data_IF_674867036436
#
_entry.id   IF_674867036436
#
_cell.length_a   1.000
_cell.length_b   1.000
_cell.length_c   1.000
_cell.angle_alpha   90.00
_cell.angle_beta   90.00
_cell.angle_gamma   90.00
#
_symmetry.space_group_name_H-M   'P 1'
#
loop_
_entity.id
_entity.type
_entity.pdbx_description
1 polymer ?
#
# COMPACT_ATOMS: atom_id res chain seq x y z
N UNK A 1 -48.50 -46.81 -47.46
CA UNK A 1 -47.12 -45.49 -47.73
C UNK A 1 -47.88 -44.48 -46.45
N UNK A 2 -48.64 -43.91 -45.61
CA UNK A 2 -49.44 -43.24 -45.20
C UNK A 2 -49.06 -43.12 -43.12
N UNK A 3 -48.29 -44.73 -43.12
CA UNK A 3 -47.89 -44.98 -41.34
C UNK A 3 -46.56 -44.94 -41.34
N UNK A 4 -45.95 -44.48 -42.26
CA UNK A 4 -44.19 -44.52 -42.25
C UNK A 4 -43.92 -42.50 -42.03
N UNK A 5 -44.50 -41.92 -42.58
CA UNK A 5 -45.00 -40.29 -42.46
C UNK A 5 -45.40 -40.21 -41.13
N UNK A 6 -46.16 -40.97 -40.69
CA UNK A 6 -46.30 -40.13 -38.91
C UNK A 6 -45.55 -40.78 -37.90
N UNK A 7 -44.58 -42.21 -38.23
CA UNK A 7 -43.52 -42.61 -37.81
C UNK A 7 -42.19 -41.38 -37.60
N UNK A 8 -42.17 -41.25 -38.50
CA UNK A 8 -41.01 -39.96 -39.06
C UNK A 8 -41.31 -38.66 -38.33
N UNK A 9 -42.62 -38.15 -38.64
CA UNK A 9 -42.47 -37.16 -37.68
C UNK A 9 -43.02 -36.94 -36.10
N UNK A 10 -42.91 -38.16 -35.66
CA UNK A 10 -43.37 -38.74 -34.30
C UNK A 10 -41.01 -38.56 -33.90
N UNK A 11 -40.50 -39.27 -34.24
CA UNK A 11 -39.08 -39.17 -34.56
C UNK A 11 -38.93 -37.51 -34.64
N UNK A 12 -39.18 -37.26 -35.68
CA UNK A 12 -38.50 -35.84 -35.52
C UNK A 12 -39.44 -34.73 -34.45
N UNK A 13 -40.09 -34.80 -34.06
CA UNK A 13 -40.61 -34.40 -32.48
C UNK A 13 -39.85 -34.89 -31.41
N UNK A 14 -39.59 -35.99 -30.93
CA UNK A 14 -38.58 -36.51 -30.33
C UNK A 14 -37.76 -35.84 -30.27
N UNK A 15 -36.69 -36.28 -31.43
CA UNK A 15 -35.38 -34.97 -31.28
C UNK A 15 -35.59 -33.85 -31.45
N UNK A 16 -36.60 -32.98 -31.52
CA UNK A 16 -36.78 -31.25 -31.46
C UNK A 16 -36.90 -31.25 -29.84
N UNK A 17 -37.62 -32.56 -29.24
CA UNK A 17 -37.56 -32.30 -27.82
C UNK A 17 -36.29 -32.29 -26.80
N UNK A 18 -35.46 -33.61 -27.54
CA UNK A 18 -34.40 -33.80 -26.97
C UNK A 18 -33.28 -32.47 -27.24
N UNK A 19 -33.44 -31.86 -28.01
CA UNK A 19 -32.14 -30.88 -28.47
C UNK A 19 -33.36 -29.64 -27.58
N UNK A 20 -34.08 -29.80 -27.53
CA UNK A 20 -34.98 -27.96 -26.89
C UNK A 20 -34.48 -28.57 -25.21
N UNK A 21 -34.50 -29.75 -24.48
CA UNK A 21 -34.40 -30.18 -23.56
C UNK A 21 -32.46 -30.32 -22.94
N UNK A 22 -32.00 -30.19 -24.13
CA UNK A 22 -30.39 -30.10 -23.77
C UNK A 22 -29.41 -28.79 -24.38
N UNK A 23 -30.89 -27.84 -24.81
CA UNK A 23 -30.05 -26.72 -25.26
C UNK A 23 -30.38 -25.82 -23.72
N UNK A 24 -31.99 -25.74 -22.81
CA UNK A 24 -32.27 -25.61 -21.70
C UNK A 24 -31.22 -25.93 -21.15
N UNK A 25 -30.95 -27.02 -20.71
CA UNK A 25 -29.95 -27.98 -19.57
C UNK A 25 -28.76 -26.87 -19.94
N UNK A 26 -28.14 -26.85 -20.87
CA UNK A 26 -27.02 -25.65 -21.58
C UNK A 26 -27.38 -24.42 -21.01
N UNK A 27 -28.61 -24.14 -21.44
CA UNK A 27 -28.49 -22.65 -21.05
C UNK A 27 -28.34 -22.28 -19.26
N UNK A 28 -29.25 -23.38 -18.51
CA UNK A 28 -29.49 -23.33 -17.17
C UNK A 28 -27.99 -23.30 -16.65
N UNK A 29 -27.78 -24.31 -17.21
CA UNK A 29 -25.95 -24.76 -16.99
C UNK A 29 -24.83 -23.30 -17.22
N UNK A 30 -25.07 -22.91 -17.91
CA UNK A 30 -24.31 -21.85 -18.34
C UNK A 30 -24.64 -20.46 -17.71
N UNK A 31 -26.41 -20.24 -16.91
CA UNK A 31 -26.29 -19.99 -16.30
C UNK A 31 -26.07 -19.05 -14.80
N UNK A 32 -25.61 -20.70 -14.89
CA UNK A 32 -25.02 -21.35 -12.96
C UNK A 32 -23.55 -20.89 -13.54
N UNK A 33 -22.74 -21.16 -14.43
CA UNK A 33 -21.55 -20.31 -14.43
C UNK A 33 -20.90 -18.98 -14.60
N UNK A 34 -22.10 -18.29 -14.30
CA UNK A 34 -22.31 -16.81 -14.30
C UNK A 34 -21.55 -16.55 -12.56
N UNK A 35 -19.95 -15.82 -13.10
CA UNK A 35 -19.91 -15.41 -11.75
C UNK A 35 -19.89 -14.45 -11.96
N UNK A 36 -20.92 -14.40 -11.01
CA UNK A 36 -21.03 -12.21 -10.05
C UNK A 36 -20.44 -12.00 -9.02
N UNK A 37 -20.12 -10.77 -8.31
CA UNK A 37 -19.83 -10.25 -7.18
C UNK A 37 -20.09 -10.71 -5.86
N UNK A 38 -21.43 -11.56 -6.11
CA UNK A 38 -22.25 -12.07 -4.74
C UNK A 38 -22.00 -13.40 -4.72
N UNK A 39 -21.00 -13.86 -5.44
CA UNK A 39 -20.56 -15.09 -5.29
C UNK A 39 -19.00 -15.59 -4.92
N UNK A 40 -18.32 -14.52 -5.03
CA UNK A 40 -17.03 -14.54 -4.54
C UNK A 40 -17.09 -13.96 -2.66
N UNK A 41 -18.14 -13.70 -2.33
CA UNK A 41 -18.62 -13.55 -0.86
C UNK A 41 -19.19 -14.57 -0.23
N UNK A 42 -18.31 -15.24 1.15
CA UNK A 42 -18.02 -16.59 2.06
C UNK A 42 -19.80 -17.28 2.28
N UNK A 43 -20.77 -17.00 1.08
CA UNK A 43 -21.68 -17.74 1.47
C UNK A 43 -22.60 -18.27 0.21
N UNK A 44 -21.51 -18.57 -1.20
CA UNK A 44 -21.84 -19.31 -2.10
C UNK A 44 -21.86 -21.05 -1.93
N UNK A 45 -21.95 -22.06 -2.26
CA UNK A 45 -21.95 -23.49 -2.28
C UNK A 45 -20.47 -23.82 -2.44
N UNK A 46 -19.76 -24.03 -1.84
CA UNK A 46 -18.08 -23.82 -1.61
C UNK A 46 -17.22 -24.04 -3.11
N UNK A 47 -17.96 -25.36 -3.91
CA UNK A 47 -17.38 -25.54 -5.25
C UNK A 47 -17.64 -24.55 -6.36
N UNK A 48 -18.88 -23.46 -6.38
CA UNK A 48 -18.92 -22.94 -7.23
C UNK A 48 -18.38 -21.34 -7.21
N UNK A 49 -18.09 -21.05 -5.68
CA UNK A 49 -17.40 -20.34 -4.99
C UNK A 49 -15.37 -20.44 -5.67
N UNK A 50 -15.27 -21.62 -5.38
CA UNK A 50 -14.14 -22.08 -6.17
C UNK A 50 -13.89 -21.84 -7.09
N UNK A 51 -15.12 -22.35 -7.99
CA UNK A 51 -14.46 -22.42 -9.49
C UNK A 51 -14.54 -20.96 -10.01
N UNK A 52 -15.32 -19.58 -9.24
CA UNK A 52 -15.57 -18.02 -9.55
C UNK A 52 -13.79 -17.66 -9.26
N UNK A 53 -13.27 -18.17 -8.33
CA UNK A 53 -12.19 -17.43 -7.57
C UNK A 53 -11.14 -18.05 -8.37
N UNK A 54 -10.95 -19.55 -9.44
CA UNK A 54 -10.03 -19.84 -9.99
C UNK A 54 -10.07 -19.07 -11.53
N UNK A 55 -11.24 -18.96 -11.60
CA UNK A 55 -11.59 -18.17 -13.39
C UNK A 55 -10.80 -16.74 -12.86
N UNK A 56 -11.21 -16.07 -12.00
CA UNK A 56 -10.83 -14.65 -11.61
C UNK A 56 -9.34 -14.61 -11.17
N UNK A 57 -8.75 -15.48 -10.61
CA UNK A 57 -7.30 -15.23 -10.64
C UNK A 57 -6.45 -15.77 -11.50
N UNK A 58 -7.21 -16.95 -12.67
CA UNK A 58 -6.13 -16.86 -14.20
C UNK A 58 -6.11 -15.36 -14.66
N UNK A 59 -7.05 -14.56 -14.47
CA UNK A 59 -7.24 -13.69 -15.03
C UNK A 59 -6.50 -12.08 -14.77
N UNK A 60 -6.34 -12.78 -13.10
CA UNK A 60 -5.67 -11.79 -12.54
C UNK A 60 -4.57 -11.48 -12.00
N UNK A 61 -4.15 -13.11 -11.98
CA UNK A 61 -2.88 -13.65 -11.47
C UNK A 61 -1.50 -12.51 -12.18
N UNK A 62 -0.49 -12.43 -11.29
CA UNK A 62 0.96 -11.49 -11.81
C UNK A 62 1.62 -12.64 -11.27
N UNK A 63 1.98 -13.14 -12.20
CA UNK A 63 3.11 -14.56 -12.21
C UNK A 63 4.23 -14.12 -12.57
N UNK A 64 5.17 -14.09 -11.59
CA UNK A 64 6.43 -14.05 -11.84
C UNK A 64 7.10 -14.22 -13.37
N UNK A 65 7.96 -13.28 -14.12
CA UNK A 65 8.27 -13.05 -15.35
C UNK A 65 9.21 -14.19 -15.77
N UNK A 66 9.95 -14.38 -14.59
CA UNK A 66 10.48 -15.58 -14.44
C UNK A 66 10.19 -16.86 -13.72
N UNK A 67 10.59 -18.49 -13.72
CA UNK A 67 9.66 -19.42 -13.00
C UNK A 67 10.54 -19.57 -11.64
N UNK A 68 10.23 -18.24 -10.90
CA UNK A 68 11.26 -18.44 -9.59
C UNK A 68 9.88 -19.09 -8.68
N UNK A 69 9.95 -19.64 -8.02
CA UNK A 69 8.77 -20.27 -6.83
C UNK A 69 8.79 -19.71 -5.60
N UNK A 70 7.72 -18.84 -6.52
CA UNK A 70 7.48 -17.68 -5.31
C UNK A 70 6.66 -18.40 -3.82
N UNK A 71 5.90 -18.80 -3.89
CA UNK A 71 5.25 -19.77 -2.97
C UNK A 71 6.22 -20.79 -2.25
N UNK A 72 7.04 -20.92 -2.53
CA UNK A 72 8.48 -21.57 -1.63
C UNK A 72 9.36 -20.57 -1.20
N UNK A 73 9.66 -19.26 -2.26
CA UNK A 73 10.23 -18.35 -1.44
C UNK A 73 9.31 -17.39 -0.21
N UNK A 74 8.27 -17.43 -0.71
CA UNK A 74 7.43 -17.11 0.65
C UNK A 74 6.83 -17.56 2.19
N UNK A 75 7.31 -19.17 2.07
CA UNK A 75 7.64 -20.03 2.75
C UNK A 75 8.73 -20.14 3.43
N UNK A 76 9.87 -19.57 2.96
CA UNK A 76 10.95 -19.84 3.20
C UNK A 76 11.45 -21.16 2.88
N UNK A 77 11.03 -21.64 2.17
CA UNK A 77 11.52 -22.79 1.61
C UNK A 77 13.27 -22.08 0.66
N UNK A 78 14.40 -22.91 1.67
CA UNK A 78 15.81 -22.59 1.10
C UNK A 78 16.37 -22.58 -0.40
N UNK A 79 15.88 -23.59 -0.77
CA UNK A 79 16.27 -23.62 -2.41
C UNK A 79 15.34 -22.85 -3.22
N UNK A 80 13.93 -22.23 -3.36
CA UNK A 80 13.86 -21.70 -3.77
C UNK A 80 14.46 -20.33 -3.29
N UNK A 81 13.96 -19.98 -2.13
CA UNK A 81 15.05 -18.15 -1.90
C UNK A 81 16.37 -18.41 -2.53
N UNK A 82 17.54 -19.46 -2.51
CA UNK A 82 18.35 -19.23 -3.16
C UNK A 82 18.46 -19.42 -4.54
N UNK A 83 17.60 -20.11 -5.31
CA UNK A 83 17.42 -19.65 -6.89
C UNK A 83 17.14 -18.39 -7.51
N UNK A 84 16.26 -17.57 -6.36
CA UNK A 84 16.02 -16.38 -6.43
C UNK A 84 16.59 -15.69 -6.11
N UNK A 85 17.50 -15.70 -5.51
CA UNK A 85 18.62 -14.88 -5.54
C UNK A 85 19.87 -15.03 -6.24
N UNK A 86 20.31 -16.31 -6.47
CA UNK A 86 21.00 -16.41 -8.04
C UNK A 86 20.34 -15.84 -9.36
N UNK A 87 18.89 -15.94 -9.32
CA UNK A 87 18.39 -15.52 -10.83
C UNK A 87 18.42 -13.72 -10.47
N UNK A 88 17.80 -12.99 -9.33
CA UNK A 88 18.62 -11.60 -9.25
C UNK A 88 19.95 -11.38 -9.54
N UNK A 89 20.86 -11.91 -9.44
CA UNK A 89 22.22 -11.60 -10.00
C UNK A 89 22.22 -11.79 -10.85
N UNK A 90 21.74 -13.16 -12.20
CA UNK A 90 21.83 -12.73 -13.49
C UNK A 90 21.26 -11.63 -13.96
N UNK A 91 19.93 -11.10 -13.45
CA UNK A 91 19.13 -9.93 -14.62
C UNK A 91 19.42 -8.31 -13.62
N UNK A 92 19.66 -8.24 -12.34
CA UNK A 92 19.43 -7.00 -12.15
C UNK A 92 19.95 -6.14 -12.94
N UNK A 93 21.10 -6.42 -13.47
CA UNK A 93 21.97 -5.93 -14.48
C UNK A 93 21.22 -5.82 -16.11
N UNK A 94 20.98 -6.86 -16.63
CA UNK A 94 19.88 -6.68 -17.95
C UNK A 94 18.44 -5.30 -17.80
N UNK A 95 18.06 -5.84 -16.57
CA UNK A 95 16.73 -5.29 -16.38
C UNK A 95 16.33 -3.86 -16.95
N UNK A 96 15.74 -3.42 -17.76
CA UNK A 96 15.05 -2.26 -17.94
C UNK A 96 13.84 -1.89 -17.52
N UNK A 97 13.10 -1.28 -16.39
CA UNK A 97 12.24 -0.66 -16.08
C UNK A 97 11.44 0.12 -16.89
N UNK A 98 10.13 -0.09 -16.47
CA UNK A 98 9.47 0.84 -17.26
C UNK A 98 9.56 2.55 -17.11
N UNK A 99 9.61 3.20 -18.64
CA UNK A 99 9.78 4.64 -18.60
C UNK A 99 8.54 5.15 -18.05
N UNK A 100 8.49 6.77 -18.43
CA UNK A 100 7.58 7.48 -18.10
C UNK A 100 6.76 7.66 -19.58
N UNK A 101 7.59 7.43 -20.18
CA UNK A 101 7.05 8.00 -21.98
C UNK A 101 6.07 6.26 -22.53
N UNK A 102 7.08 5.08 -21.33
CA UNK A 102 6.27 4.17 -21.43
C UNK A 102 4.42 3.79 -21.04
N UNK A 103 4.36 4.28 -19.77
CA UNK A 103 3.03 4.88 -19.32
C UNK A 103 1.99 6.19 -19.77
N UNK A 104 2.95 6.66 -20.41
CA UNK A 104 2.13 7.82 -21.18
C UNK A 104 1.31 7.13 -22.92
N UNK A 105 2.17 6.20 -23.26
CA UNK A 105 1.51 5.60 -24.17
C UNK A 105 0.44 4.07 -23.84
N UNK A 106 1.03 3.73 -22.88
CA UNK A 106 -0.21 2.74 -22.12
C UNK A 106 -1.22 3.05 -21.92
N UNK A 107 -1.59 4.34 -21.16
CA UNK A 107 -2.58 4.64 -20.49
C UNK A 107 -3.43 5.23 -21.58
N UNK A 108 -3.18 5.80 -22.92
CA UNK A 108 -4.21 6.32 -24.02
C UNK A 108 -5.32 5.48 -24.01
N UNK A 109 -5.55 4.24 -23.37
CA UNK A 109 -6.35 3.48 -23.52
C UNK A 109 -6.21 2.93 -21.85
N UNK A 110 -7.39 3.54 -21.32
CA UNK A 110 -7.57 3.12 -19.98
C UNK A 110 -8.20 1.66 -19.23
N UNK A 111 -8.91 1.33 -20.27
CA UNK A 111 -9.73 0.01 -20.14
C UNK A 111 -8.44 -1.27 -20.23
N UNK A 112 -7.65 -0.58 -21.56
CA UNK A 112 -6.89 -1.65 -22.02
C UNK A 112 -5.65 -1.52 -20.84
N UNK A 113 -5.09 -0.50 -20.28
CA UNK A 113 -4.16 -0.29 -19.21
C UNK A 113 -4.67 -0.78 -17.94
N UNK A 114 -5.45 -0.86 -17.20
CA UNK A 114 -6.33 -1.14 -16.16
C UNK A 114 -6.11 -3.02 -16.44
N UNK A 115 -6.34 -4.04 -17.52
CA UNK A 115 -6.43 -4.86 -17.98
C UNK A 115 -5.22 -5.65 -18.20
N UNK A 116 -4.63 -4.94 -18.86
CA UNK A 116 -2.98 -5.20 -18.90
C UNK A 116 -2.36 -5.38 -17.62
N UNK A 117 -1.95 -4.32 -17.34
CA UNK A 117 -1.67 -4.06 -15.93
C UNK A 117 -2.27 -4.59 -14.89
N UNK A 118 -3.21 -5.39 -15.07
CA UNK A 118 -4.50 -6.56 -13.96
C UNK A 118 -4.22 -5.54 -12.63
N UNK A 119 -5.35 -4.45 -12.48
CA UNK A 119 -6.45 -3.85 -11.55
C UNK A 119 -7.07 -4.20 -11.11
N UNK A 120 -7.63 -4.56 -10.32
CA UNK A 120 -8.78 -4.99 -9.69
C UNK A 120 -9.50 -4.00 -9.60
N UNK A 121 -10.67 -3.65 -10.26
CA UNK A 121 -11.83 -2.85 -10.47
C UNK A 121 -13.22 -2.90 -10.22
N UNK A 122 -13.15 -3.93 -9.16
CA UNK A 122 -14.31 -4.36 -8.34
C UNK A 122 -13.80 -4.37 -7.37
N UNK A 123 -15.22 -4.39 -6.04
CA UNK A 123 -15.02 -4.43 -4.58
C UNK A 123 -14.80 -6.22 -4.30
N UNK A 124 -13.69 -6.89 -3.80
CA UNK A 124 -13.20 -8.30 -3.48
C UNK A 124 -14.48 -8.80 -2.18
N UNK A 125 -15.27 -7.88 -1.21
CA UNK A 125 -16.11 -8.33 -0.06
C UNK A 125 -16.82 -6.94 0.25
N UNK A 126 -17.61 -7.07 0.70
CA UNK A 126 -18.71 -6.18 1.22
C UNK A 126 -17.74 -5.67 2.53
N UNK A 127 -17.31 -6.28 3.49
CA UNK A 127 -16.73 -6.07 4.23
C UNK A 127 -15.81 -4.54 4.13
N UNK A 128 -14.73 -4.92 3.07
CA UNK A 128 -14.04 -4.34 2.20
C UNK A 128 -14.75 -2.91 1.83
N UNK A 129 -15.65 -2.70 1.16
CA UNK A 129 -16.84 -1.66 0.59
C UNK A 129 -17.38 -0.66 1.83
N UNK A 130 -17.84 -1.58 2.68
CA UNK A 130 -18.08 -0.68 3.76
C UNK A 130 -17.10 -0.21 4.78
N UNK A 131 -16.01 -0.03 4.39
CA UNK A 131 -14.64 0.36 5.42
C UNK A 131 -13.17 0.67 4.38
N UNK A 132 -13.61 2.06 3.95
CA UNK A 132 -12.75 2.48 2.84
C UNK A 132 -11.69 3.05 3.43
N UNK A 133 -10.36 3.31 2.72
CA UNK A 133 -9.40 3.39 3.40
C UNK A 133 -8.69 4.59 2.30
N UNK A 134 -8.31 5.57 2.96
CA UNK A 134 -7.54 6.79 2.64
C UNK A 134 -5.68 6.54 2.71
N UNK A 135 -5.50 6.89 1.28
CA UNK A 135 -4.13 6.44 0.97
C UNK A 135 -3.40 8.57 0.62
N UNK A 136 -2.37 8.83 1.22
CA UNK A 136 -1.42 10.01 0.77
C UNK A 136 0.26 8.95 0.12
N UNK A 137 -0.05 9.48 -1.29
CA UNK A 137 1.42 9.01 -1.85
C UNK A 137 2.27 9.89 -2.08
N UNK A 138 3.35 9.78 -1.74
CA UNK A 138 4.41 10.92 -1.79
C UNK A 138 5.43 10.37 -2.69
N UNK A 139 5.62 11.38 -3.81
CA UNK A 139 6.47 10.33 -5.00
C UNK A 139 7.19 11.42 -5.82
N UNK A 140 8.30 11.51 -6.10
CA UNK A 140 9.02 12.27 -6.47
C UNK A 140 9.61 11.43 -7.75
N UNK A 141 10.26 10.20 -8.30
CA UNK A 141 10.90 9.62 -9.25
C UNK A 141 10.13 8.10 -9.68
N UNK A 142 10.75 6.98 -10.26
CA UNK A 142 10.55 5.53 -10.00
C UNK A 142 8.73 5.25 -10.87
N UNK A 143 8.05 5.57 -11.48
CA UNK A 143 7.08 5.69 -12.11
C UNK A 143 6.31 4.12 -12.22
N UNK A 144 7.45 3.42 -12.55
CA UNK A 144 6.96 1.77 -12.37
C UNK A 144 6.69 1.65 -10.81
N UNK A 145 7.72 1.94 -9.80
CA UNK A 145 7.06 1.93 -8.38
C UNK A 145 6.12 2.33 -8.11
N UNK A 146 5.84 3.30 -8.86
CA UNK A 146 4.73 4.41 -8.05
C UNK A 146 3.34 3.38 -8.56
N UNK A 147 3.46 2.72 -10.25
CA UNK A 147 2.22 2.28 -10.71
C UNK A 147 1.99 0.69 -9.86
N UNK A 148 3.38 0.10 -9.61
CA UNK A 148 3.20 -1.56 -8.84
C UNK A 148 2.33 -1.05 -7.52
N UNK A 149 3.21 -0.19 -6.50
CA UNK A 149 1.91 0.37 -5.26
C UNK A 149 1.26 0.60 -5.07
N UNK A 150 0.55 1.60 -6.63
CA UNK A 150 -0.79 1.79 -6.15
C UNK A 150 -1.42 0.53 -6.65
N UNK A 151 -1.06 -0.26 -7.77
CA UNK A 151 -2.14 -1.27 -8.06
C UNK A 151 -1.85 -2.32 -7.31
N UNK A 152 -0.54 -2.44 -6.14
CA UNK A 152 -0.94 -3.48 -5.27
C UNK A 152 -1.67 -2.87 -4.00
N UNK A 153 -2.40 -1.71 -3.52
CA UNK A 153 -3.17 -1.29 -3.14
C UNK A 153 -3.98 -0.89 -3.09
N UNK A 154 -4.64 -0.64 -4.32
CA UNK A 154 -6.10 -0.26 -5.61
C UNK A 154 -7.48 -0.92 -5.32
N UNK A 155 -7.80 -0.12 -4.71
CA UNK A 155 -9.73 -1.45 -4.20
C UNK A 155 -10.58 0.04 -4.81
N UNK A 156 -11.70 -0.29 -5.38
CA UNK A 156 -12.44 1.06 -6.27
C UNK A 156 -13.38 1.56 -5.45
N UNK A 157 -13.22 0.97 -3.69
CA UNK A 157 -14.14 1.72 -3.07
C UNK A 157 -13.25 3.02 -1.78
N UNK A 158 -11.88 2.34 -2.28
CA UNK A 158 -11.07 3.25 -1.20
C UNK A 158 -10.62 5.06 -2.08
N UNK A 159 -10.00 5.72 -1.56
CA UNK A 159 -9.43 6.94 -2.02
C UNK A 159 -7.97 7.03 -1.79
N UNK A 160 -7.06 7.43 -2.70
CA UNK A 160 -6.08 7.96 -3.05
C UNK A 160 -5.64 9.36 -3.93
N UNK A 161 -4.86 9.96 -2.65
CA UNK A 161 -4.10 11.67 -2.71
C UNK A 161 -2.80 10.86 -3.28
N UNK A 162 -2.17 11.78 -4.44
CA UNK A 162 -0.86 11.76 -5.07
C UNK A 162 -0.19 13.30 -5.20
N UNK A 163 0.64 13.09 -3.87
CA UNK A 163 1.38 14.36 -4.18
C UNK A 163 2.68 13.99 -4.66
N UNK A 164 3.03 14.67 -6.01
CA UNK A 164 4.27 14.72 -7.02
C UNK A 164 5.01 15.89 -6.37
N UNK A 165 6.21 15.81 -6.18
CA UNK A 165 7.46 16.60 -5.75
C UNK A 165 7.40 17.98 -7.14
N UNK A 166 7.39 19.06 -6.92
CA UNK A 166 7.17 19.62 -7.59
C UNK A 166 8.73 19.51 -8.63
N UNK A 167 9.47 19.34 -7.69
CA UNK A 167 10.75 19.18 -8.89
C UNK A 167 10.69 18.07 -9.60
N UNK A 168 10.19 17.31 -9.68
CA UNK A 168 9.79 15.66 -10.30
C UNK A 168 10.15 16.52 -12.19
N UNK A 169 10.69 15.35 -13.02
CA UNK A 169 10.55 16.17 -14.45
C UNK A 169 9.08 16.18 -14.92
N UNK A 170 9.03 16.88 -15.89
CA UNK A 170 7.81 17.27 -16.32
C UNK A 170 7.43 15.65 -17.13
N UNK A 171 8.11 14.95 -17.84
CA UNK A 171 8.07 13.74 -18.35
C UNK A 171 7.08 13.14 -17.04
N UNK A 172 7.76 12.99 -15.97
CA UNK A 172 7.35 12.15 -14.80
C UNK A 172 5.41 12.39 -14.32
N UNK A 173 5.76 13.89 -14.37
CA UNK A 173 4.59 14.57 -13.54
C UNK A 173 3.52 13.69 -14.62
N UNK A 174 3.55 14.23 -15.69
CA UNK A 174 2.73 13.88 -16.81
C UNK A 174 2.35 12.42 -16.82
N UNK A 175 3.15 11.46 -16.68
CA UNK A 175 2.81 10.11 -16.35
C UNK A 175 2.32 9.75 -15.57
N UNK A 176 2.30 10.65 -14.31
CA UNK A 176 1.61 10.14 -12.80
C UNK A 176 0.55 10.41 -13.31
N UNK A 177 0.00 12.22 -13.83
CA UNK A 177 -1.55 12.66 -14.64
C UNK A 177 -2.43 11.52 -15.31
N UNK A 178 -1.39 10.97 -16.26
CA UNK A 178 -1.79 9.84 -17.15
C UNK A 178 -2.00 8.41 -16.68
N UNK A 179 -1.43 8.20 -15.65
CA UNK A 179 -1.73 6.53 -14.65
C UNK A 179 -3.57 6.98 -13.89
N UNK A 180 -2.93 8.48 -13.39
CA UNK A 180 -4.35 8.60 -12.13
C UNK A 180 -5.60 8.69 -13.07
N UNK A 181 -5.29 9.83 -14.25
CA UNK A 181 -6.30 9.88 -15.17
C UNK A 181 -7.58 8.62 -15.45
N UNK A 182 -7.24 7.50 -15.27
CA UNK A 182 -7.76 6.09 -15.33
C UNK A 182 -8.56 5.55 -14.38
N UNK A 183 -8.63 6.25 -13.68
CA UNK A 183 -9.32 5.77 -11.98
C UNK A 183 -9.71 6.90 -11.40
N UNK A 184 -11.51 7.11 -11.12
CA UNK A 184 -12.38 7.95 -10.76
C UNK A 184 -11.84 8.33 -9.07
N UNK A 185 -11.21 7.60 -8.49
CA UNK A 185 -10.80 7.70 -6.94
C UNK A 185 -9.22 8.27 -6.91
N UNK A 186 -8.46 8.12 -7.31
CA UNK A 186 -6.98 8.32 -7.51
C UNK A 186 -7.15 9.93 -8.09
N UNK A 187 -6.40 10.89 -7.64
CA UNK A 187 -6.46 12.19 -8.09
C UNK A 187 -5.35 12.81 -7.32
N UNK A 188 -4.49 13.85 -7.80
CA UNK A 188 -3.36 14.55 -7.50
C UNK A 188 -3.74 15.91 -6.34
N UNK A 189 -2.54 15.60 -5.41
CA UNK A 189 -3.25 17.02 -4.43
C UNK A 189 -3.35 18.28 -4.71
N UNK A 190 -4.24 19.12 -4.63
CA UNK A 190 -4.39 20.38 -5.03
C UNK A 190 -3.69 20.96 -4.56
N UNK A 191 -2.57 21.29 -3.90
CA UNK A 191 -1.64 22.06 -3.35
C UNK A 191 -0.32 20.99 -3.61
N UNK A 192 0.82 21.46 -4.09
CA UNK A 192 1.92 21.06 -4.48
C UNK A 192 3.20 21.76 -3.93
N UNK A 193 4.23 20.48 -3.46
CA UNK A 193 5.39 21.85 -2.79
C UNK A 193 6.98 21.09 -2.77
N UNK A 194 7.40 21.62 -3.25
CA UNK A 194 8.76 21.29 -3.78
C UNK A 194 9.46 20.31 -2.33
N UNK A 195 9.42 19.33 -2.37
CA UNK A 195 10.04 18.77 -0.83
C UNK A 195 11.44 18.53 -0.86
N UNK A 196 11.83 19.42 0.39
CA UNK A 196 13.08 19.34 0.69
C UNK A 196 13.46 18.48 2.02
N UNK A 197 14.83 17.65 2.03
CA UNK A 197 15.22 16.38 2.76
C UNK A 197 15.17 17.06 4.51
N UNK A 198 14.62 16.30 5.16
CA UNK A 198 14.53 16.83 6.30
C UNK A 198 13.71 17.95 6.92
N UNK A 199 13.05 18.46 6.07
CA UNK A 199 12.52 19.70 6.18
C UNK A 199 10.94 19.91 6.42
N UNK A 200 10.27 20.91 7.08
CA UNK A 200 8.78 21.30 6.60
C UNK A 200 8.02 20.43 5.77
N UNK A 201 8.51 21.09 4.40
CA UNK A 201 8.24 20.73 3.07
C UNK A 201 7.29 18.87 3.12
N UNK A 202 8.21 17.87 3.74
CA UNK A 202 8.16 16.73 3.72
C UNK A 202 6.26 16.87 4.76
N UNK A 203 6.41 17.20 5.68
CA UNK A 203 5.07 17.35 5.90
C UNK A 203 4.06 17.58 5.51
N UNK A 204 4.38 19.05 5.31
CA UNK A 204 3.31 19.75 4.31
C UNK A 204 2.86 18.77 3.47
N UNK A 205 3.64 18.33 2.29
CA UNK A 205 2.96 17.18 1.19
C UNK A 205 1.80 16.15 2.04
N UNK A 206 1.96 15.70 3.05
CA UNK A 206 0.91 15.06 3.65
C UNK A 206 -0.24 15.65 4.15
N UNK A 207 -0.12 17.00 4.58
CA UNK A 207 -0.99 17.76 5.09
C UNK A 207 -1.98 17.98 3.86
N UNK A 208 -1.12 18.54 2.39
CA UNK A 208 -1.98 19.12 1.75
C UNK A 208 -2.89 17.58 0.84
N UNK A 209 -2.23 16.51 0.87
CA UNK A 209 -3.09 14.98 0.91
C UNK A 209 -4.10 14.81 2.06
N UNK A 210 -4.27 15.00 3.32
CA UNK A 210 -4.99 15.24 4.35
C UNK A 210 -6.42 16.02 4.06
N UNK A 211 -6.05 17.58 3.61
CA UNK A 211 -7.00 18.31 3.51
C UNK A 211 -7.78 17.91 2.25
N UNK A 212 -7.02 17.74 1.04
CA UNK A 212 -7.84 17.03 0.02
C UNK A 212 -9.24 15.79 0.52
N UNK A 213 -8.48 15.23 1.04
CA UNK A 213 -8.78 13.62 1.66
C UNK A 213 -9.81 13.84 2.40
N UNK A 214 -10.25 14.70 3.22
CA UNK A 214 -11.38 15.24 4.05
C UNK A 214 -12.55 15.63 3.30
N UNK A 215 -12.25 16.20 1.81
CA UNK A 215 -13.58 16.98 1.21
C UNK A 215 -13.67 16.28 0.16
N UNK A 216 -13.16 14.73 -0.37
CA UNK A 216 -13.84 13.52 -0.78
C UNK A 216 -15.04 13.14 -0.08
N UNK A 217 -15.99 12.22 -1.12
CA UNK A 217 -18.17 11.79 -0.67
C UNK A 217 -17.10 10.55 -0.12
N UNK A 218 -16.34 9.85 -0.39
CA UNK A 218 -16.06 8.85 0.39
C UNK A 218 -15.63 8.77 1.41
N UNK A 219 -16.57 7.81 2.66
CA UNK A 219 -16.33 8.27 3.89
C UNK A 219 -15.38 7.04 4.51
N UNK A 220 -14.38 7.42 4.09
CA UNK A 220 -12.95 6.59 4.45
C UNK A 220 -12.74 7.06 5.95
N UNK A 221 -12.31 5.75 6.44
CA UNK A 221 -11.76 5.21 8.22
C UNK A 221 -10.55 5.43 8.38
N UNK A 222 -9.28 5.65 8.04
CA UNK A 222 -8.81 5.50 8.16
C UNK A 222 -7.62 6.23 6.95
N UNK A 223 -6.75 6.98 7.54
CA UNK A 223 -5.40 7.55 6.71
C UNK A 223 -4.21 6.69 6.48
N UNK A 224 -3.91 6.39 5.51
CA UNK A 224 -2.29 5.55 5.56
C UNK A 224 -1.41 6.65 4.50
N UNK A 225 -0.50 7.05 4.99
CA UNK A 225 0.41 7.88 4.22
C UNK A 225 1.43 6.85 3.32
N UNK A 226 2.31 6.67 2.78
CA UNK A 226 3.37 5.95 1.69
C UNK A 226 3.95 7.18 1.04
N UNK A 227 5.48 6.39 0.88
CA UNK A 227 5.95 6.95 0.03
C UNK A 227 6.39 6.22 -0.91
N UNK A 228 7.44 6.58 -2.35
CA UNK A 228 7.97 5.88 -3.56
C UNK A 228 8.26 4.68 -3.85
N UNK A 229 8.66 4.40 -2.54
CA UNK A 229 9.45 2.63 -2.52
C UNK A 229 8.82 2.12 -0.90
N UNK A 230 7.61 2.03 -0.59
CA UNK A 230 6.86 1.46 0.21
C UNK A 230 6.26 0.45 -0.71
N UNK A 231 5.92 -0.54 -0.22
CA UNK A 231 5.04 -1.83 -1.36
C UNK A 231 4.02 -2.45 0.43
N UNK A 232 2.98 -2.72 -0.01
CA UNK A 232 2.06 -3.39 0.96
C UNK A 232 2.48 -5.02 1.59
N UNK A 233 2.18 -5.58 2.50
CA UNK A 233 2.80 -6.25 2.99
C UNK A 233 1.28 -7.39 3.27
N UNK A 234 0.41 -7.27 3.12
CA UNK A 234 -0.74 -7.14 3.50
C UNK A 234 -2.09 -6.95 2.86
N UNK A 235 -2.83 -8.27 2.12
CA UNK A 235 -4.11 -7.50 1.45
C UNK A 235 -4.96 -6.39 1.98
N UNK A 236 -5.99 -5.97 0.74
CA UNK A 236 -7.12 -4.86 1.78
C UNK A 236 -7.87 -5.41 2.06
N UNK A 237 -7.75 -6.63 2.36
CA UNK A 237 -8.97 -7.29 3.00
C UNK A 237 -8.48 -7.59 4.78
N UNK A 238 -7.38 -7.81 5.58
CA UNK A 238 -6.16 -7.91 6.29
C UNK A 238 -6.26 -6.57 6.46
N UNK A 239 -5.81 -5.28 5.82
CA UNK A 239 -6.05 -3.87 6.20
C UNK A 239 -7.28 -3.80 6.81
N UNK A 240 -8.12 -3.78 6.43
CA UNK A 240 -9.25 -3.27 6.59
C UNK A 240 -9.63 -4.58 7.88
N UNK A 241 -9.19 -5.30 8.39
CA UNK A 241 -8.91 -6.15 9.52
C UNK A 241 -9.00 -5.69 10.77
N UNK A 242 -7.20 -5.54 10.54
CA UNK A 242 -6.29 -4.78 11.11
C UNK A 242 -6.81 -3.40 11.75
N UNK A 243 -7.22 -2.55 10.70
CA UNK A 243 -7.63 -1.27 11.13
C UNK A 243 -8.86 -0.98 11.76
N UNK A 244 -9.86 -2.13 11.53
CA UNK A 244 -11.28 -2.41 12.65
C UNK A 244 -10.46 -2.62 14.53
N UNK A 245 -9.77 -3.76 13.98
CA UNK A 245 -9.23 -3.75 15.70
C UNK A 245 -8.83 -2.82 16.21
N UNK A 246 -8.21 -1.37 15.44
CA UNK A 246 -8.04 -0.28 16.33
C UNK A 246 -8.80 0.24 16.82
N UNK A 247 -10.30 0.04 16.62
CA UNK A 247 -11.64 0.77 16.87
C UNK A 247 -11.09 2.54 17.42
N UNK A 248 -11.38 2.80 15.91
CA UNK A 248 -10.82 4.51 16.33
C UNK A 248 -9.65 4.97 17.12
N UNK A 249 -8.23 4.30 17.36
CA UNK A 249 -7.48 4.13 17.88
C UNK A 249 -6.62 4.49 16.27
N UNK A 250 -5.48 5.26 17.09
CA UNK A 250 -3.90 5.39 15.73
C UNK A 250 -3.23 3.73 16.11
N UNK A 251 -2.21 4.28 15.22
CA UNK A 251 -0.82 3.64 15.43
C UNK A 251 0.01 4.02 14.41
N UNK A 252 1.06 4.26 15.54
CA UNK A 252 2.50 4.96 14.19
C UNK A 252 3.38 4.67 16.17
N UNK A 253 4.77 4.79 15.45
CA UNK A 253 5.85 4.77 16.27
C UNK A 253 5.73 6.24 17.35
N UNK A 254 5.94 6.40 17.87
CA UNK A 254 5.36 7.20 19.35
C UNK A 254 6.53 6.84 20.45
N UNK A 255 7.69 7.55 20.90
CA UNK A 255 8.86 6.98 22.30
C UNK A 255 8.74 8.00 22.51
N UNK A 256 9.45 7.98 23.99
CA UNK A 256 10.61 9.12 24.40
C UNK A 256 11.89 9.30 23.72
N UNK A 257 12.25 10.40 23.27
CA UNK A 257 13.34 11.25 22.91
C UNK A 257 14.34 10.95 22.93
N UNK A 258 15.56 10.19 21.96
CA UNK A 258 16.56 9.86 22.88
C UNK A 258 17.57 10.93 22.26
N UNK A 259 18.31 11.35 23.97
CA UNK A 259 19.07 12.74 23.73
C UNK A 259 19.33 13.33 22.66
N UNK A 260 20.22 12.52 21.80
CA UNK A 260 20.75 12.87 20.93
C UNK A 260 20.15 13.22 19.39
N UNK A 261 18.77 13.19 19.64
CA UNK A 261 17.32 13.73 18.82
C UNK A 261 16.70 15.25 19.07
N UNK A 262 17.30 15.89 20.49
CA UNK A 262 16.52 16.75 20.86
C UNK A 262 17.10 18.09 20.40
N UNK A 263 18.39 17.91 19.45
CA UNK A 263 19.06 19.10 18.59
C UNK A 263 18.06 19.32 17.95
N UNK A 264 17.15 18.17 17.44
CA UNK A 264 16.52 18.68 16.45
C UNK A 264 15.52 19.77 16.56
N UNK A 265 14.78 19.67 17.18
CA UNK A 265 13.59 20.71 17.67
C UNK A 265 13.91 22.01 18.57
N UNK A 266 15.72 21.81 19.25
CA UNK A 266 15.84 23.09 20.31
C UNK A 266 16.45 24.53 19.25
N UNK A 267 16.87 23.98 18.14
CA UNK A 267 17.07 25.20 17.72
C UNK A 267 16.53 25.59 15.49
N UNK A 268 16.45 26.65 15.59
CA UNK A 268 16.00 27.08 14.64
C UNK A 268 16.66 26.22 13.19
N UNK A 269 15.56 26.12 12.36
CA UNK A 269 16.64 24.89 10.69
C UNK A 269 15.78 25.64 9.78
N UNK A 270 16.86 26.33 8.83
CA UNK A 270 16.86 27.57 7.86
C UNK A 270 16.80 26.42 6.33
N UNK A 271 16.18 26.71 5.28
CA UNK A 271 16.36 26.35 3.75
C UNK A 271 17.50 26.69 2.69
N UNK A 272 18.47 26.96 2.37
CA UNK A 272 19.19 27.52 1.77
C UNK A 272 19.58 26.25 0.63
N UNK A 273 19.17 26.68 -0.81
CA UNK A 273 19.35 26.03 -1.87
C UNK A 273 18.99 24.35 -1.99
N UNK A 274 17.91 24.45 -1.38
CA UNK A 274 17.57 22.79 -1.20
C UNK A 274 18.24 21.85 -0.36
N UNK A 275 18.93 22.56 0.54
CA UNK A 275 19.33 21.86 1.46
C UNK A 275 18.80 22.52 3.08
N UNK A 276 18.62 21.81 4.20
CA UNK A 276 18.32 22.36 5.20
C UNK A 276 19.94 22.87 6.05
N UNK A 277 19.46 24.18 7.18
CA UNK A 277 20.95 23.90 7.78
C UNK A 277 20.87 24.43 9.24
N UNK A 278 21.17 23.94 10.26
CA UNK A 278 20.95 24.51 11.43
C UNK A 278 21.32 25.71 12.08
N UNK A 279 20.67 26.54 12.03
CA UNK A 279 21.11 27.45 13.08
C UNK A 279 21.46 28.39 14.21
N UNK A 280 22.10 29.10 14.53
CA UNK A 280 22.60 29.35 16.05
C UNK A 280 21.07 29.30 16.77
N UNK A 281 20.38 30.23 16.25
CA UNK A 281 18.81 30.37 17.36
C UNK A 281 18.37 29.51 18.32
N UNK A 282 18.24 29.49 19.24
CA UNK A 282 17.63 28.63 20.21
C UNK A 282 15.91 29.04 19.62
N UNK A 283 15.35 27.67 19.89
CA UNK A 283 13.57 27.90 19.50
C UNK A 283 13.09 28.51 21.35
N UNK A 284 11.52 28.45 21.14
CA UNK A 284 11.12 28.68 22.37
C UNK A 284 10.74 26.95 22.90
N UNK A 285 10.36 27.12 24.14
CA UNK A 285 9.55 25.57 24.23
C UNK A 285 8.53 25.00 23.29
N UNK A 286 8.16 23.90 23.05
CA UNK A 286 7.19 23.55 22.39
C UNK A 286 5.39 24.22 23.03
N UNK A 287 4.71 24.67 22.37
CA UNK A 287 3.41 25.38 23.13
C UNK A 287 2.83 24.14 24.34
N UNK A 288 2.15 24.77 25.04
CA UNK A 288 1.45 24.44 26.21
C UNK A 288 2.24 23.41 26.70
N UNK A 289 3.18 23.92 26.76
CA UNK A 289 4.35 22.94 27.84
C UNK A 289 4.57 21.30 27.26
N UNK A 290 4.36 21.12 25.87
CA UNK A 290 4.13 19.64 24.85
C UNK A 290 5.32 19.00 25.36
N UNK A 291 5.34 17.97 25.94
CA UNK A 291 6.76 16.84 25.65
C UNK A 291 6.74 16.23 23.98
N UNK A 292 7.85 16.62 23.59
CA UNK A 292 8.18 16.16 22.52
C UNK A 292 8.26 14.43 22.79
N UNK A 293 7.98 14.23 21.48
CA UNK A 293 8.07 12.78 21.44
C UNK A 293 8.68 11.91 20.09
N UNK A 294 9.46 11.49 19.78
CA UNK A 294 9.66 10.86 18.31
C UNK A 294 9.25 9.79 17.86
N UNK A 295 8.91 9.21 16.04
CA UNK A 295 8.80 8.54 15.56
C UNK A 295 9.33 8.46 14.27
N UNK A 296 8.44 7.94 13.54
CA UNK A 296 8.69 8.21 11.71
C UNK A 296 8.00 8.86 10.99
N UNK A 297 8.10 8.50 10.24
CA UNK A 297 6.81 9.97 8.60
C UNK A 297 5.86 9.02 8.56
N UNK A 298 5.80 7.81 8.98
CA UNK A 298 4.44 7.27 8.71
C UNK A 298 3.26 6.64 9.59
N UNK A 299 2.55 6.97 9.37
CA UNK A 299 1.23 6.78 10.42
C UNK A 299 0.02 6.04 9.97
N UNK A 300 -0.53 4.99 10.55
CA UNK A 300 -1.80 4.95 10.49
C UNK A 300 -3.24 6.02 11.41
N UNK A 301 -3.69 6.58 10.73
CA UNK A 301 -4.85 7.35 11.86
C UNK A 301 -6.08 7.38 11.29
N UNK A 302 -7.17 7.99 11.96
CA UNK A 302 -8.27 7.33 11.95
C UNK A 302 -8.47 8.85 11.74
N UNK A 303 -9.73 9.16 11.01
CA UNK A 303 -10.28 10.58 10.00
C UNK A 303 -10.38 11.17 10.97
N UNK A 304 -10.99 11.27 12.52
CA UNK A 304 -11.19 12.20 13.10
C UNK A 304 -9.78 13.02 13.35
N UNK A 305 -8.58 12.10 13.69
CA UNK A 305 -7.40 11.95 14.41
C UNK A 305 -6.94 13.18 12.71
N UNK A 306 -7.21 12.93 11.43
CA UNK A 306 -6.89 13.96 10.38
C UNK A 306 -7.77 15.20 10.51
N UNK A 307 -8.50 14.69 10.63
CA UNK A 307 -9.54 15.99 11.15
C UNK A 307 -9.23 17.27 12.01
N UNK A 308 -9.15 16.38 13.32
CA UNK A 308 -8.36 17.70 14.60
C UNK A 308 -6.93 18.05 14.00
N UNK A 309 -6.03 17.48 13.23
CA UNK A 309 -4.41 17.73 13.23
C UNK A 309 -5.11 19.45 12.41
N UNK A 310 -5.53 18.74 11.44
CA UNK A 310 -6.03 20.13 10.65
C UNK A 310 -7.08 21.63 11.25
N UNK A 311 -8.26 20.85 11.90
CA UNK A 311 -8.60 22.60 13.01
C UNK A 311 -8.86 22.74 14.10
N UNK A 312 -7.86 21.59 14.66
CA UNK A 312 -7.69 21.85 16.22
C UNK A 312 -6.44 23.04 16.39
N UNK A 313 -6.66 24.41 17.07
CA UNK A 313 -6.07 25.63 17.33
C UNK A 313 -4.76 24.81 18.17
N UNK A 314 -4.77 23.90 19.27
CA UNK A 314 -3.56 23.44 19.60
C UNK A 314 -2.69 22.98 18.54
N UNK A 315 -3.38 21.79 17.95
CA UNK A 315 -2.65 21.34 16.75
C UNK A 315 -1.80 22.61 15.54
N UNK A 316 -2.12 23.34 15.16
CA UNK A 316 -2.44 24.15 14.20
C UNK A 316 -0.79 24.91 14.97
N UNK A 317 -1.12 25.06 16.18
CA UNK A 317 0.01 25.54 16.91
C UNK A 317 1.31 24.94 16.93
N UNK A 318 1.12 23.73 17.31
CA UNK A 318 2.66 23.15 17.22
C UNK A 318 2.82 22.74 15.66
N UNK A 319 2.10 22.82 14.65
CA UNK A 319 2.17 22.49 13.57
C UNK A 319 3.32 24.03 12.93
N UNK A 320 2.58 24.82 12.99
CA UNK A 320 3.47 26.41 12.86
C UNK A 320 4.84 26.12 13.58
N UNK A 321 4.74 25.51 15.94
CA UNK A 321 6.04 25.33 15.61
C UNK A 321 7.57 24.77 15.14
N UNK A 322 6.65 23.55 14.27
CA UNK A 322 7.66 22.36 14.03
C UNK A 322 8.19 22.82 12.49
N UNK A 323 7.54 24.21 11.55
CA UNK A 323 8.14 24.24 10.55
C UNK A 323 9.61 24.57 10.18
N UNK A 324 10.20 24.95 11.51
CA UNK A 324 11.82 25.33 10.95
C UNK A 324 12.45 24.10 11.94
N UNK A 325 12.28 23.25 12.27
CA UNK A 325 13.28 22.29 13.05
C UNK A 325 13.74 21.34 12.06
N UNK A 326 14.61 20.05 12.56
CA UNK A 326 15.15 18.90 11.44
C UNK A 326 14.21 17.60 11.63
N UNK A 327 13.64 17.04 10.83
CA UNK A 327 12.99 16.01 10.08
C UNK A 327 11.59 16.21 11.30
N UNK A 328 10.83 16.91 11.05
CA UNK A 328 9.39 17.21 12.07
C UNK A 328 8.34 16.16 11.30
N UNK A 329 8.40 15.46 10.25
CA UNK A 329 8.06 14.60 10.17
C UNK A 329 8.11 13.44 11.39
N UNK A 330 9.52 13.43 11.99
CA UNK A 330 9.93 11.87 13.05
C UNK A 330 9.28 12.65 14.00
N UNK A 331 8.95 13.59 14.90
CA UNK A 331 8.33 14.05 16.19
C UNK A 331 6.94 14.60 16.12
N UNK A 332 6.42 15.01 14.97
CA UNK A 332 5.00 15.84 14.82
C UNK A 332 4.40 15.00 15.08
N UNK A 333 4.35 14.00 14.50
CA UNK A 333 2.75 12.82 14.73
C UNK A 333 3.14 12.13 16.10
N UNK A 334 4.15 11.98 16.09
CA UNK A 334 4.34 11.37 17.57
C UNK A 334 3.94 12.18 18.81
N UNK A 335 4.04 13.47 18.42
CA UNK A 335 3.95 14.33 19.51
C UNK A 335 2.30 14.25 19.68
N UNK A 336 1.73 14.71 18.53
CA UNK A 336 0.10 14.74 18.92
C UNK A 336 -0.27 13.41 19.03
N UNK A 337 0.00 12.03 18.81
CA UNK A 337 -0.32 10.74 19.08
C UNK A 337 -0.37 11.21 20.80
N UNK A 338 0.63 11.67 21.46
CA UNK A 338 0.81 11.93 22.74
C UNK A 338 0.02 12.83 23.85
N UNK A 339 -0.67 13.78 22.64
CA UNK A 339 -1.26 14.92 23.17
C UNK A 339 -2.80 14.63 23.23
N UNK A 340 -3.41 14.77 24.55
CA UNK A 340 -4.76 14.55 25.33
C UNK A 340 -5.83 14.72 24.46
N UNK A 341 -5.86 16.31 23.74
CA UNK A 341 -6.94 16.32 22.88
C UNK A 341 -7.11 16.02 21.68
N UNK A 342 -6.03 14.74 21.51
CA UNK A 342 -6.24 14.61 19.95
C UNK A 342 -6.76 13.14 19.88
N UNK A 343 -7.90 13.12 18.94
CA UNK A 343 -8.71 11.69 18.77
C UNK A 343 -7.78 10.19 18.71
N UNK A 344 -8.16 9.75 19.60
CA UNK A 344 -7.12 8.28 19.54
C UNK A 344 -5.68 8.13 19.83
N UNK A 345 -5.46 9.58 20.74
CA UNK A 345 -4.19 9.51 21.51
C UNK A 345 -4.04 8.63 22.36
N UNK A 346 -2.91 8.21 22.18
CA UNK A 346 -2.21 7.44 23.51
C UNK A 346 -1.72 8.25 25.17
N UNK A 347 -1.73 7.82 26.48
CA UNK A 347 -1.35 8.97 27.59
C UNK A 347 0.37 9.34 27.52
N UNK A 348 0.79 10.35 27.81
CA UNK A 348 1.95 10.73 28.06
C UNK A 348 2.32 9.92 28.94
N UNK A 349 2.57 8.75 28.80
CA UNK A 349 3.59 7.98 30.21
C UNK A 349 4.65 6.82 29.27
N UNK A 350 5.57 6.80 29.25
CA UNK A 350 6.76 5.55 28.58
C UNK A 350 6.04 4.35 28.68
N UNK A 351 5.06 3.88 29.81
CA UNK A 351 4.40 2.74 29.10
C UNK A 351 3.26 2.40 28.38
N UNK A 352 3.47 3.85 27.06
CA UNK A 352 2.37 4.01 26.24
C UNK A 352 3.38 4.53 25.15
N UNK A 353 4.94 3.74 25.17
CA UNK A 353 5.68 4.56 23.82
C UNK A 353 5.42 2.51 23.24
N UNK A 354 5.47 3.56 21.65
CA UNK A 354 4.68 2.19 20.73
C UNK A 354 6.26 2.39 19.57
N UNK A 355 7.42 1.21 19.61
CA UNK A 355 8.01 1.44 19.05
C UNK A 355 7.65 0.98 17.15
N UNK A 356 8.37 1.20 16.73
CA UNK A 356 8.40 0.69 15.04
C UNK A 356 7.80 -0.39 14.94
N UNK A 357 8.78 -1.38 15.65
CA UNK A 357 7.95 -3.10 15.39
C UNK A 357 6.63 -3.22 16.53
N UNK A 358 6.15 -2.33 17.14
CA UNK A 358 5.15 -2.33 17.75
C UNK A 358 4.16 -1.74 17.15
N UNK A 359 4.08 -0.67 16.47
CA UNK A 359 2.78 0.10 15.16
C UNK A 359 2.84 -1.02 14.31
N UNK A 360 1.64 -0.96 13.66
CA UNK A 360 1.46 -1.42 12.37
C UNK A 360 1.86 -0.97 11.34
N UNK A 361 1.87 0.42 10.96
CA UNK A 361 2.43 1.38 10.45
C UNK A 361 3.40 1.06 8.98
N UNK A 362 4.67 0.88 9.27
CA UNK A 362 5.81 0.27 8.48
C UNK A 362 6.47 -0.80 8.96
N UNK A 363 6.95 -1.58 8.32
CA UNK A 363 8.20 -2.68 8.43
C UNK A 363 9.00 -1.75 7.72
N UNK A 364 10.56 -1.78 8.93
CA UNK A 364 11.83 -1.49 8.47
C UNK A 364 12.61 -1.87 9.08
N UNK A 365 13.88 -2.52 8.12
CA UNK A 365 15.26 -2.81 8.95
C UNK A 365 16.52 -1.78 9.11
N UNK A 366 16.84 -1.48 9.75
CA UNK A 366 17.56 -0.69 10.06
C UNK A 366 19.30 -1.39 10.20
N UNK A 367 20.23 -1.25 9.45
CA UNK A 367 21.56 -1.49 9.76
C UNK A 367 22.21 -1.37 10.58
N UNK A 368 22.22 -0.58 11.88
CA UNK A 368 22.41 -1.12 13.37
C UNK A 368 21.54 -1.89 13.81
N UNK A 369 20.66 -2.55 13.51
CA UNK A 369 19.74 -3.50 14.23
C UNK A 369 19.41 -4.72 13.91
N UNK A 370 20.52 -5.25 12.53
CA UNK A 370 20.85 -6.49 12.29
C UNK A 370 21.42 -7.37 13.09
N UNK A 371 21.27 -8.52 12.94
CA UNK A 371 22.04 -9.31 13.49
C UNK A 371 21.21 -10.78 13.83
N UNK A 372 22.01 -11.43 14.66
CA UNK A 372 21.13 -12.71 15.26
C UNK A 372 19.95 -12.74 15.91
N UNK A 373 18.98 -13.09 15.61
CA UNK A 373 17.82 -13.11 16.32
C UNK A 373 17.97 -13.93 17.99
N UNK A 374 18.62 -14.58 17.87
CA UNK A 374 18.68 -15.46 19.09
C UNK A 374 19.82 -15.05 19.98
N UNK A 375 20.06 -13.81 19.32
CA UNK A 375 21.22 -13.25 20.07
C UNK A 375 20.29 -11.51 20.34
N UNK A 376 19.08 -11.41 20.28
CA UNK A 376 18.35 -10.26 20.38
C UNK A 376 18.56 -9.52 19.68
N UNK A 377 18.78 -9.73 18.25
CA UNK A 377 18.58 -8.56 17.15
C UNK A 377 17.15 -8.51 17.06
N UNK A 378 16.30 -7.69 16.41
CA UNK A 378 14.98 -7.43 16.25
C UNK A 378 14.30 -8.26 14.92
N UNK A 379 15.43 -8.38 14.21
CA UNK A 379 15.65 -8.59 13.01
C UNK A 379 17.18 -9.65 12.28
N UNK A 380 16.84 -10.25 11.46
CA UNK A 380 18.01 -11.04 10.52
C UNK A 380 18.47 -10.01 9.76
N UNK A 381 20.28 -9.79 9.14
CA UNK A 381 20.47 -9.38 8.23
C UNK A 381 19.79 -8.96 6.92
N UNK A 382 20.23 -7.83 6.00
CA UNK A 382 18.82 -7.82 4.95
C UNK A 382 19.51 -8.44 3.42
N UNK A 383 18.62 -9.16 3.09
CA UNK A 383 18.72 -10.10 2.11
C UNK A 383 19.60 -9.34 0.67
N UNK A 384 18.76 -7.84 0.62
CA UNK A 384 19.09 -6.95 -0.24
C UNK A 384 20.75 -5.94 -0.35
N UNK A 385 20.48 -4.79 -0.10
CA UNK A 385 21.48 -3.62 0.34
C UNK A 385 20.97 -2.65 0.89
N UNK A 386 21.81 -1.77 1.94
CA UNK A 386 21.42 -0.72 2.42
C UNK A 386 21.81 0.78 1.65
N UNK A 387 20.78 1.04 1.91
CA UNK A 387 20.80 2.56 1.67
C UNK A 387 20.35 3.70 2.58
N UNK A 388 21.49 4.44 2.74
CA UNK A 388 21.16 5.51 4.04
C UNK A 388 20.88 4.48 5.29
N UNK A 389 21.57 3.40 5.27
CA UNK A 389 21.33 2.66 6.78
C UNK A 389 20.10 2.22 6.85
N UNK A 390 19.07 1.80 5.90
CA UNK A 390 18.04 1.26 5.82
C UNK A 390 18.42 0.19 4.63
N UNK A 391 17.71 -1.14 5.14
CA UNK A 391 17.80 -2.21 4.00
C UNK A 391 16.59 -1.62 2.85
N UNK A 392 17.08 -2.14 1.49
CA UNK A 392 16.20 -2.33 0.68
C UNK A 392 15.92 -3.83 0.13
N UNK A 393 15.07 -4.13 0.71
CA UNK A 393 14.59 -5.45 0.84
C UNK A 393 15.14 -6.47 -0.18
N UNK A 394 15.68 -7.53 -0.14
CA UNK A 394 15.76 -8.45 -1.68
C UNK A 394 14.87 -9.74 -0.75
N UNK A 395 15.00 -10.52 -2.03
CA UNK A 395 14.13 -11.69 -2.18
C UNK A 395 14.31 -12.81 -0.27
N UNK A 396 15.28 -12.71 -0.16
CA UNK A 396 15.39 -13.44 1.24
C UNK A 396 14.87 -13.03 2.27
N UNK A 397 14.35 -11.85 2.23
CA UNK A 397 13.45 -11.24 3.71
C UNK A 397 12.13 -11.76 3.81
N UNK A 398 11.63 -12.15 2.19
CA UNK A 398 10.06 -11.62 2.27
C UNK A 398 9.59 -12.98 3.14
N UNK A 399 10.57 -13.91 3.40
CA UNK A 399 9.36 -14.81 4.80
C UNK A 399 8.56 -14.26 5.72
N UNK A 400 10.45 -13.73 6.24
CA UNK A 400 10.50 -13.30 7.82
C UNK A 400 9.28 -11.70 7.72
N UNK A 401 9.52 -10.84 6.61
CA UNK A 401 8.52 -9.64 6.27
C UNK A 401 6.72 -10.52 6.54
N UNK A 402 6.20 -11.93 6.07
CA UNK A 402 5.34 -11.77 5.87
C UNK A 402 4.64 -12.42 7.14
N UNK A 403 5.40 -12.70 7.99
CA UNK A 403 4.75 -12.86 9.46
C UNK A 403 4.82 -12.18 10.09
N UNK A 404 5.15 -10.35 9.80
CA UNK A 404 5.01 -9.48 10.82
C UNK A 404 3.71 -8.59 10.47
N UNK A 405 3.17 -8.11 11.38
CA UNK A 405 2.06 -7.63 11.68
C UNK A 405 1.60 -6.39 11.16
N UNK A 406 2.76 -5.53 9.96
CA UNK A 406 3.02 -4.66 9.74
C UNK A 406 1.98 -4.27 8.72
N UNK A 407 1.34 -3.10 8.31
CA UNK A 407 0.53 -3.15 7.00
C UNK A 407 1.25 -3.08 5.10
N UNK A 408 2.23 -2.07 5.34
CA UNK A 408 3.13 -1.98 4.90
C UNK A 408 4.87 -1.78 5.07
N UNK A 409 6.00 -2.28 4.07
CA UNK A 409 7.21 -2.36 4.57
C UNK A 409 7.83 -1.10 3.74
N UNK A 410 9.38 -0.85 3.90
CA UNK A 410 10.28 0.01 3.19
C UNK A 410 11.59 -0.62 3.73
N UNK A 411 12.20 -0.31 2.37
CA UNK A 411 12.39 -0.12 0.79
C UNK A 411 12.29 -1.26 0.02
N UNK A 412 11.57 -0.82 -1.20
CA UNK A 412 11.85 -1.34 -2.10
C UNK A 412 12.06 -1.09 -3.63
N UNK A 413 13.29 -1.60 -4.08
CA UNK A 413 13.54 -0.83 -5.49
C UNK A 413 13.56 -2.32 -6.66
N UNK A 414 13.03 -2.21 -7.63
CA UNK A 414 13.50 -3.37 -9.03
C UNK A 414 14.65 -3.34 -9.33
N UNK A 415 15.17 -2.56 -9.38
CA UNK A 415 16.82 -2.12 -9.49
C UNK A 415 17.72 -3.04 -8.43
N UNK A 416 17.16 -3.01 -7.65
CA UNK A 416 17.95 -4.26 -6.76
C UNK A 416 17.41 -5.48 -6.43
N UNK A 417 16.35 -6.11 -6.30
CA UNK A 417 15.25 -6.87 -6.42
C UNK A 417 13.95 -6.94 -6.72
N UNK A 418 13.65 -7.10 -8.38
CA UNK A 418 12.44 -7.55 -8.27
C UNK A 418 12.11 -8.80 -8.32
N UNK A 419 12.69 -9.73 -8.03
CA UNK A 419 12.23 -10.90 -8.02
C UNK A 419 11.32 -11.02 -6.39
N UNK A 420 11.84 -9.93 -5.40
CA UNK A 420 11.34 -9.62 -4.23
C UNK A 420 9.74 -9.11 -4.38
N UNK A 421 9.91 -7.91 -5.40
CA UNK A 421 8.52 -7.35 -5.54
C UNK A 421 7.16 -8.21 -6.40
N UNK A 422 8.06 -9.01 -7.11
CA UNK A 422 7.00 -10.03 -7.66
C UNK A 422 6.88 -11.29 -7.30
N UNK A 423 7.05 -12.01 -6.55
CA UNK A 423 6.41 -13.00 -5.45
C UNK A 423 5.63 -12.29 -4.48
N UNK A 424 5.99 -10.80 -3.77
CA UNK A 424 4.80 -10.19 -3.33
C UNK A 424 3.83 -9.38 -4.04
N UNK A 425 4.04 -9.17 -4.96
CA UNK A 425 2.49 -9.11 -5.94
C UNK A 425 1.32 -9.94 -6.08
N UNK A 426 2.51 -11.34 -6.72
CA UNK A 426 2.08 -12.65 -6.72
C UNK A 426 1.13 -13.65 -5.37
N UNK A 427 1.99 -13.24 -4.06
CA UNK A 427 1.16 -13.50 -2.84
C UNK A 427 -0.17 -13.14 -2.56
N UNK A 428 -0.32 -11.76 -2.47
CA UNK A 428 -0.60 -10.72 -2.03
C UNK A 428 -2.26 -10.80 -3.57
N UNK A 429 -2.08 -11.00 -4.23
CA UNK A 429 -3.11 -11.05 -5.54
C UNK A 429 -4.00 -12.33 -4.98
N UNK A 430 -2.94 -13.52 -5.20
CA UNK A 430 -3.90 -14.87 -4.83
C UNK A 430 -4.32 -14.77 -3.17
N UNK A 431 -3.64 -14.69 -2.50
CA UNK A 431 -4.07 -14.00 -0.96
C UNK A 431 -5.65 -13.17 -0.86
N UNK A 432 -5.38 -11.74 -1.49
CA UNK A 432 -6.93 -11.05 -1.88
C UNK A 432 -8.30 -11.81 -2.48
N UNK A 433 -7.62 -12.91 -3.45
CA UNK A 433 -8.64 -13.27 -4.14
C UNK A 433 -9.12 -14.98 -3.41
N UNK A 434 -8.37 -15.37 -2.77
CA UNK A 434 -8.55 -16.75 -1.86
C UNK A 434 -8.64 -17.32 -0.61
N UNK A 435 -8.16 -16.01 -0.12
CA UNK A 435 -8.23 -15.08 1.51
C UNK A 435 -7.38 -16.18 2.06
N UNK A 436 -6.02 -17.03 1.55
CA UNK A 436 -5.09 -18.28 2.19
C UNK A 436 -3.53 -17.32 1.50
N UNK A 437 -2.76 -18.09 1.91
CA UNK A 437 -1.51 -18.00 1.83
C UNK A 437 -1.19 -18.90 0.37
N UNK A 438 -0.26 -18.15 -0.22
CA UNK A 438 0.10 -18.80 -1.62
C UNK A 438 1.02 -20.28 -1.65
#
# INVERSE_FOLDING_TARGET
MVQWKRLCQQHYLWALGCYMLLATVALKFAFRLKCDSDHLGLESRESQSQYCRNVLYNFLKLPAKRSINCSGVTRGDQEAVLQAILNNLEVKKKREPFTDTHYLSLTRDCERFKAKRKFIQFPLSKEEVEFPIAYSMVIHEKIENFERLLRAVYAPQNIYCIHVDEKSPETFKEAVKAIISCFPNVFIASKLVRVVYASWSRVQADLNCMEDLLQSSVPWKYFLNTCGTDFPIKSNAEMVQALKMLNGRNSMETEVPPKHKETRWKYHFEVVRDTLYLTNKKKDPPPYNLTMFTGNAYIVASRDFVQHVLKNPKSQQLIEWVKDTYSPDEHLWATLQRARWMPGSVPNHPKYDISDMTSIARLVKWQDHEGDINKGAPYAPCSGIHQRAICVYGTGDLHWMLQNHHLLANKFDPKVDDNALQCLEEYLRYKAIYGTEL
#
